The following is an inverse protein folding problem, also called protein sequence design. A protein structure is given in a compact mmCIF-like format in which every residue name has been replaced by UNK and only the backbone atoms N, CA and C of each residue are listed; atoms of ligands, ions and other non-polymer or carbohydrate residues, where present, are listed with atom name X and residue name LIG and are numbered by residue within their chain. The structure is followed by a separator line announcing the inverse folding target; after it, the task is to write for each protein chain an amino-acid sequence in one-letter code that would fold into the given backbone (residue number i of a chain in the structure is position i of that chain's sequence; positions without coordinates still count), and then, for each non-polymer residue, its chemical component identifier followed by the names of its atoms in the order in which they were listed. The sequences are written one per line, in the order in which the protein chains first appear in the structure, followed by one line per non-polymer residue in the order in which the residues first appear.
data_IF_517943836197
#
_entry.id   IF_517943836197
#
_cell.length_a   1.000
_cell.length_b   1.000
_cell.length_c   1.000
_cell.angle_alpha   90.00
_cell.angle_beta   90.00
_cell.angle_gamma   90.00
#
_symmetry.space_group_name_H-M   'P 1'
#
loop_
_entity.id
_entity.type
_entity.pdbx_description
1 polymer ?
#
# COMPACT_ATOMS: atom_id res chain seq x y z
N UNK A 1 20.39 -21.51 1.85
CA UNK A 1 19.34 -20.78 1.51
C UNK A 1 19.46 -19.36 2.34
N UNK A 2 19.55 -18.04 1.65
CA UNK A 2 19.78 -16.08 1.70
C UNK A 2 18.14 -15.93 2.01
N UNK A 3 17.80 -15.53 3.10
CA UNK A 3 16.57 -14.94 3.12
C UNK A 3 16.11 -13.48 2.01
N UNK A 4 15.30 -13.38 1.65
CA UNK A 4 14.98 -12.26 1.09
C UNK A 4 15.07 -10.95 1.39
N UNK A 5 15.89 -10.01 1.54
CA UNK A 5 16.32 -8.70 2.44
C UNK A 5 15.49 -7.40 1.42
N UNK A 6 15.07 -7.81 0.34
CA UNK A 6 14.08 -6.62 -0.43
C UNK A 6 13.08 -7.14 -0.71
N UNK A 7 11.76 -6.73 -0.99
CA UNK A 7 10.55 -7.70 -1.22
C UNK A 7 10.67 -7.60 -2.73
N UNK A 8 10.73 -8.92 -2.89
CA UNK A 8 10.38 -9.32 -4.26
C UNK A 8 9.20 -10.30 -4.38
N UNK A 9 8.51 -10.28 -5.20
CA UNK A 9 7.15 -11.21 -6.00
C UNK A 9 7.37 -12.37 -7.25
N UNK A 10 7.50 -13.18 -7.12
CA UNK A 10 7.13 -14.25 -8.00
C UNK A 10 5.75 -13.92 -8.70
N UNK A 11 5.95 -13.55 -9.98
CA UNK A 11 4.52 -13.48 -11.03
C UNK A 11 3.99 -14.78 -11.41
N UNK A 12 2.78 -15.17 -11.86
CA UNK A 12 2.06 -15.65 -12.25
C UNK A 12 0.64 -15.70 -12.68
N UNK A 13 0.85 -16.07 -14.28
CA UNK A 13 -0.12 -16.00 -15.33
C UNK A 13 -0.65 -17.61 -15.55
N UNK A 14 -2.25 -17.65 -14.91
CA UNK A 14 -3.09 -18.83 -15.73
C UNK A 14 -4.11 -18.84 -16.45
N UNK A 15 -4.67 -19.44 -16.57
CA UNK A 15 -5.75 -19.73 -17.10
C UNK A 15 -7.17 -20.44 -16.62
N UNK A 16 -7.88 -19.49 -16.19
CA UNK A 16 -8.88 -20.36 -15.06
C UNK A 16 -10.02 -19.83 -15.72
N UNK A 17 -11.21 -20.84 -16.52
CA UNK A 17 -12.51 -20.96 -16.72
C UNK A 17 -12.52 -19.88 -18.10
N UNK A 18 -11.42 -19.87 -19.20
CA UNK A 18 -11.14 -19.06 -20.75
C UNK A 18 -10.60 -17.90 -19.81
N UNK A 19 -10.55 -17.05 -19.08
CA UNK A 19 -9.96 -16.04 -18.68
C UNK A 19 -8.75 -16.34 -17.63
N UNK A 20 -7.66 -15.28 -18.53
CA UNK A 20 -6.39 -15.51 -17.76
C UNK A 20 -6.44 -14.79 -16.82
N UNK A 21 -5.65 -15.25 -15.28
CA UNK A 21 -5.66 -14.72 -13.79
C UNK A 21 -4.24 -14.48 -13.62
N UNK A 22 -3.86 -13.22 -12.90
CA UNK A 22 -2.86 -13.14 -12.46
C UNK A 22 -2.41 -13.07 -11.03
N UNK A 23 -1.68 -13.84 -10.66
CA UNK A 23 -1.42 -14.36 -9.31
C UNK A 23 0.40 -14.11 -8.64
N UNK A 24 0.25 -13.53 -7.63
CA UNK A 24 1.70 -13.19 -6.97
C UNK A 24 1.93 -13.59 -5.48
N UNK A 25 3.26 -14.04 -5.23
CA UNK A 25 3.42 -15.04 -4.23
C UNK A 25 4.66 -13.79 -3.42
N UNK A 26 4.92 -13.98 -2.30
CA UNK A 26 6.45 -12.99 -2.00
C UNK A 26 7.60 -14.38 -2.08
N UNK A 27 8.68 -13.77 -2.57
CA UNK A 27 9.45 -14.30 -2.35
C UNK A 27 10.58 -14.08 -1.31
N UNK A 28 10.36 -15.17 -0.56
CA UNK A 28 10.77 -15.49 1.20
C UNK A 28 12.20 -15.72 1.29
N UNK A 29 13.13 -16.36 0.14
CA UNK A 29 14.53 -16.53 0.26
C UNK A 29 14.89 -17.14 -1.38
N UNK A 30 16.26 -17.03 -1.20
CA UNK A 30 17.12 -18.11 -2.01
C UNK A 30 17.52 -18.52 -2.13
N UNK A 31 17.53 -19.87 -3.09
CA UNK A 31 18.41 -21.09 -2.98
C UNK A 31 20.24 -20.51 -2.83
N UNK A 32 20.87 -21.74 -3.08
CA UNK A 32 22.41 -21.42 -3.61
C UNK A 32 22.58 -21.38 -4.49
N UNK A 33 21.83 -21.54 -5.43
CA UNK A 33 22.17 -21.38 -6.70
C UNK A 33 21.15 -20.20 -7.51
N UNK A 34 20.69 -19.06 -6.75
CA UNK A 34 20.01 -18.04 -6.80
C UNK A 34 18.57 -17.69 -6.98
N UNK A 35 18.15 -19.24 -6.97
CA UNK A 35 16.59 -19.28 -7.25
C UNK A 35 15.40 -18.46 -6.02
N UNK A 36 14.37 -17.94 -6.72
CA UNK A 36 13.45 -17.66 -5.90
C UNK A 36 13.11 -18.41 -4.84
N UNK A 37 12.66 -18.41 -4.08
CA UNK A 37 11.68 -19.56 -2.86
C UNK A 37 10.67 -19.04 -2.78
N UNK A 38 9.42 -19.48 -2.75
CA UNK A 38 7.90 -19.20 -2.44
C UNK A 38 7.48 -20.14 -1.34
N UNK A 39 6.54 -19.72 -0.89
CA UNK A 39 6.01 -20.75 -0.28
C UNK A 39 4.90 -21.40 -1.01
N UNK A 40 4.87 -22.89 -0.74
CA UNK A 40 3.91 -23.69 -1.21
C UNK A 40 2.88 -23.80 0.10
N UNK A 41 2.02 -23.27 0.00
CA UNK A 41 0.64 -23.58 0.85
C UNK A 41 0.25 -24.40 1.34
N UNK A 42 0.13 -25.27 0.61
CA UNK A 42 -0.23 -26.65 0.45
C UNK A 42 0.25 -27.83 1.54
N UNK A 43 2.07 -27.49 1.08
CA UNK A 43 2.73 -28.63 2.41
C UNK A 43 3.54 -27.63 3.27
N UNK A 44 3.60 -26.04 2.75
CA UNK A 44 3.81 -25.10 4.35
C UNK A 44 5.45 -25.03 4.06
N UNK A 45 5.64 -25.77 2.89
CA UNK A 45 7.64 -26.01 2.34
C UNK A 45 8.07 -24.55 1.61
N UNK A 46 9.22 -24.12 1.45
CA UNK A 46 9.86 -23.59 0.24
C UNK A 46 10.12 -24.35 -0.85
N UNK A 47 9.55 -23.82 -2.01
CA UNK A 47 9.50 -24.50 -3.07
C UNK A 47 10.28 -23.54 -4.23
N UNK A 48 10.97 -23.60 -5.27
CA UNK A 48 11.10 -22.60 -6.12
C UNK A 48 10.59 -22.05 -7.19
N UNK A 49 10.10 -20.55 -7.56
CA UNK A 49 9.42 -19.78 -7.57
C UNK A 49 8.89 -20.72 -8.99
N UNK A 50 9.88 -21.17 -9.98
CA UNK A 50 9.94 -21.43 -11.62
C UNK A 50 9.17 -22.68 -11.35
N UNK A 51 8.40 -23.87 -10.09
CA UNK A 51 8.38 -24.77 -10.26
C UNK A 51 6.78 -25.35 -11.32
N UNK A 52 6.51 -24.59 -11.93
CA UNK A 52 5.62 -24.86 -12.83
C UNK A 52 5.35 -23.56 -13.99
N UNK A 53 4.49 -23.83 -15.07
CA UNK A 53 4.32 -23.49 -16.22
C UNK A 53 3.96 -22.33 -16.31
N UNK A 54 3.14 -21.63 -14.94
CA UNK A 54 2.51 -20.21 -14.74
C UNK A 54 3.21 -19.40 -14.58
N UNK A 55 4.91 -19.41 -14.09
CA UNK A 55 6.10 -18.44 -13.81
C UNK A 55 5.94 -17.87 -14.80
N UNK A 56 5.76 -16.41 -14.46
CA UNK A 56 6.22 -15.37 -15.65
C UNK A 56 7.38 -14.33 -15.29
N UNK A 57 8.20 -14.33 -14.35
CA UNK A 57 9.34 -13.58 -14.15
C UNK A 57 8.87 -12.98 -12.21
N UNK A 58 9.94 -12.16 -12.28
CA UNK A 58 9.96 -11.74 -10.53
C UNK A 58 9.84 -10.25 -10.77
N UNK A 59 9.18 -9.66 -9.95
CA UNK A 59 9.26 -7.61 -9.57
C UNK A 59 9.73 -7.64 -8.44
N UNK A 60 9.96 -6.04 -8.02
CA UNK A 60 9.72 -5.91 -6.83
C UNK A 60 8.19 -6.03 -6.17
N UNK A 61 7.92 -6.39 -5.38
CA UNK A 61 6.99 -6.49 -4.46
C UNK A 61 6.76 -5.07 -3.58
N UNK A 62 5.60 -5.11 -3.05
CA UNK A 62 4.86 -3.89 -2.36
C UNK A 62 5.53 -4.23 -0.62
N UNK A 63 6.45 -3.01 -0.36
CA UNK A 63 7.06 -3.05 1.08
C UNK A 63 5.91 -3.06 1.87
N UNK A 64 6.05 -4.06 3.00
CA UNK A 64 5.06 -4.24 4.00
C UNK A 64 4.90 -2.90 4.70
N UNK A 65 3.87 -2.72 5.57
CA UNK A 65 3.79 -1.99 6.68
C UNK A 65 4.31 -2.55 8.32
N UNK A 66 5.16 -2.35 8.54
CA UNK A 66 5.73 -2.49 9.40
C UNK A 66 5.35 -1.97 11.13
N UNK A 67 5.13 -0.93 11.10
CA UNK A 67 4.82 -0.18 11.79
C UNK A 67 3.76 1.00 11.77
N UNK A 68 2.85 1.29 12.75
CA UNK A 68 1.72 2.66 12.87
C UNK A 68 1.99 3.22 13.84
N UNK A 69 2.56 4.78 13.70
CA UNK A 69 2.41 6.23 14.39
C UNK A 69 1.01 6.67 14.68
N UNK A 70 0.34 6.69 15.92
CA UNK A 70 -0.86 7.24 16.01
C UNK A 70 -0.78 8.79 15.26
N UNK A 71 -1.52 9.36 14.42
CA UNK A 71 -2.34 10.41 13.74
C UNK A 71 -1.75 11.83 14.74
N UNK A 72 -1.44 11.64 15.71
CA UNK A 72 -1.32 12.78 16.47
C UNK A 72 -1.81 14.31 16.64
N UNK A 73 -2.97 14.33 16.06
CA UNK A 73 -3.52 15.35 15.75
C UNK A 73 -3.55 16.43 14.71
N UNK A 74 -2.86 15.62 13.50
CA UNK A 74 -2.73 15.82 12.29
C UNK A 74 -3.63 15.69 11.38
N UNK A 75 -4.40 16.30 10.36
CA UNK A 75 -5.66 15.99 9.46
C UNK A 75 -5.57 15.77 8.33
N UNK A 76 -6.60 15.14 7.48
CA UNK A 76 -6.69 15.48 5.79
C UNK A 76 -7.59 16.16 5.46
N UNK A 77 -6.95 17.10 4.68
CA UNK A 77 -7.89 17.91 3.71
C UNK A 77 -8.40 17.79 2.05
N UNK A 78 -9.76 17.41 2.19
CA UNK A 78 -10.18 17.35 1.04
C UNK A 78 -10.99 18.62 0.35
N UNK A 79 -10.97 18.76 -1.12
CA UNK A 79 -11.88 19.52 -1.69
C UNK A 79 -12.73 19.22 -2.24
N UNK A 80 -13.85 19.69 -1.97
CA UNK A 80 -15.13 19.33 -2.68
C UNK A 80 -15.17 20.15 -3.76
N UNK A 81 -16.54 19.54 -4.55
CA UNK A 81 -16.38 19.75 -6.19
C UNK A 81 -17.20 21.20 -6.03
N UNK A 82 -18.12 21.95 -5.16
CA UNK A 82 -18.40 23.23 -4.52
C UNK A 82 -17.01 24.49 -4.59
N UNK A 83 -15.92 23.60 -4.29
CA UNK A 83 -14.66 24.35 -3.65
C UNK A 83 -14.49 24.39 -2.40
N UNK A 84 -15.02 23.80 -1.67
CA UNK A 84 -15.32 23.48 0.03
C UNK A 84 -14.36 22.69 0.47
N UNK A 85 -14.49 22.74 1.52
CA UNK A 85 -13.50 21.54 2.33
C UNK A 85 -13.69 21.10 3.15
N UNK A 86 -13.52 19.44 3.17
CA UNK A 86 -13.37 18.29 4.39
C UNK A 86 -12.46 18.45 5.00
N UNK A 87 -12.36 18.22 6.16
CA UNK A 87 -10.99 17.59 7.07
C UNK A 87 -11.38 16.76 8.10
N UNK A 88 -10.75 15.39 8.03
CA UNK A 88 -11.01 14.52 8.61
C UNK A 88 -9.68 13.95 9.42
N UNK A 89 -9.68 13.62 10.64
CA UNK A 89 -8.45 13.59 11.38
C UNK A 89 -7.79 12.27 11.01
N UNK A 90 -6.26 12.20 11.00
CA UNK A 90 -5.60 11.45 10.75
C UNK A 90 -6.04 9.87 12.54
N UNK A 91 -5.82 8.84 11.55
CA UNK A 91 -5.80 7.93 13.38
C UNK A 91 -4.27 7.25 13.47
N UNK A 92 -3.74 7.22 11.85
CA UNK A 92 -2.31 6.70 12.10
C UNK A 92 -1.42 7.23 10.69
N UNK A 93 -0.27 7.00 10.88
CA UNK A 93 0.78 7.01 9.68
C UNK A 93 1.26 5.70 9.77
N UNK A 94 0.92 4.61 8.65
CA UNK A 94 1.80 3.69 8.53
C UNK A 94 3.09 3.58 8.11
N UNK A 95 3.90 2.90 8.72
CA UNK A 95 5.14 3.16 8.40
C UNK A 95 5.67 1.83 7.35
N UNK A 96 6.08 2.20 6.12
CA UNK A 96 6.54 0.89 5.18
C UNK A 96 7.86 0.08 5.80
N UNK A 97 8.42 -0.72 5.48
CA UNK A 97 9.61 -1.49 5.45
C UNK A 97 10.76 -0.47 5.10
N UNK A 98 10.52 0.23 3.37
CA UNK A 98 11.11 1.08 2.98
C UNK A 98 11.79 2.52 4.06
N UNK A 99 10.94 2.54 4.77
CA UNK A 99 10.58 3.85 5.14
C UNK A 99 9.68 5.44 5.37
N UNK A 100 9.30 4.46 3.99
CA UNK A 100 8.02 5.72 3.50
C UNK A 100 7.25 5.34 4.72
N UNK A 101 6.44 6.98 4.82
CA UNK A 101 5.38 6.60 5.64
C UNK A 101 3.98 7.37 4.80
N UNK A 102 3.06 6.88 5.09
CA UNK A 102 1.47 6.69 4.37
C UNK A 102 0.16 7.34 5.39
N UNK A 103 -0.13 8.62 5.66
CA UNK A 103 -1.15 8.68 6.24
C UNK A 103 -2.38 8.02 6.40
N UNK A 104 -2.91 7.77 6.80
CA UNK A 104 -4.12 7.32 7.14
C UNK A 104 -5.23 7.73 8.06
N UNK A 105 -6.78 7.84 7.22
CA UNK A 105 -7.76 8.21 8.25
C UNK A 105 -9.13 7.43 8.14
N UNK A 106 -9.84 7.68 8.57
CA UNK A 106 -11.09 6.54 8.64
C UNK A 106 -12.46 7.40 8.29
N UNK A 107 -13.50 6.47 7.76
CA UNK A 107 -14.46 6.76 7.62
C UNK A 107 -15.59 6.82 8.80
N UNK A 108 -16.86 6.99 8.53
CA UNK A 108 -17.96 6.26 9.39
C UNK A 108 -18.13 5.05 9.48
N UNK A 109 -17.48 4.16 8.70
CA UNK A 109 -17.34 2.76 8.38
C UNK A 109 -16.85 2.53 9.18
N UNK A 110 -15.52 2.81 9.79
CA UNK A 110 -14.21 2.37 10.29
C UNK A 110 -13.39 1.99 8.81
N UNK A 111 -13.53 1.94 7.70
CA UNK A 111 -12.50 1.83 6.67
C UNK A 111 -11.55 2.70 6.77
N UNK A 112 -10.27 1.93 6.77
CA UNK A 112 -8.94 2.68 7.10
C UNK A 112 -8.47 2.66 5.69
N UNK A 113 -8.16 4.01 4.74
CA UNK A 113 -7.41 4.20 3.42
C UNK A 113 -6.08 5.05 3.47
N UNK A 114 -5.52 4.81 2.81
CA UNK A 114 -4.52 5.90 2.75
C UNK A 114 -4.99 6.95 1.73
N UNK A 115 -5.19 8.39 2.48
CA UNK A 115 -5.07 9.83 2.19
C UNK A 115 -5.42 9.95 1.06
N UNK A 116 -3.50 10.01 0.42
CA UNK A 116 -3.36 10.42 -1.05
C UNK A 116 -3.79 9.25 -1.79
N UNK A 117 -5.12 8.40 -1.67
CA UNK A 117 -5.19 7.51 -2.82
C UNK A 117 -6.61 8.19 -2.94
N UNK A 118 -7.12 9.04 -1.88
CA UNK A 118 -8.32 9.64 -2.57
C UNK A 118 -8.37 10.71 -3.52
N UNK A 119 -9.15 11.12 -4.85
CA UNK A 119 -8.77 11.83 -5.72
C UNK A 119 -8.71 12.95 -5.79
N UNK A 120 -9.92 13.48 -4.87
CA UNK A 120 -9.89 14.60 -4.00
C UNK A 120 -9.12 15.19 -2.55
N UNK A 121 -8.32 14.33 -2.15
CA UNK A 121 -7.12 14.88 -1.40
C UNK A 121 -6.65 16.34 -2.39
N UNK A 122 -6.32 17.32 -0.91
CA UNK A 122 -5.68 18.33 -0.92
C UNK A 122 -4.69 18.31 -0.54
N UNK A 123 -4.43 18.27 1.07
CA UNK A 123 -3.21 18.05 1.31
C UNK A 123 -3.57 18.11 2.83
N UNK A 124 -2.16 17.73 4.05
CA UNK A 124 -2.38 17.67 5.05
C UNK A 124 -2.53 18.97 6.11
N UNK A 125 -2.67 19.03 7.42
CA UNK A 125 -3.30 19.86 8.27
C UNK A 125 -2.25 19.61 9.42
N UNK A 126 -1.66 20.12 9.84
CA UNK A 126 -0.63 20.29 11.31
C UNK A 126 -1.49 20.34 12.35
N UNK A 127 -0.95 19.49 13.37
CA UNK A 127 -1.64 19.81 14.51
C UNK A 127 -1.28 21.35 15.17
N UNK A 128 -2.63 21.81 15.22
CA UNK A 128 -2.74 23.54 15.83
C UNK A 128 -2.49 24.61 14.47
N UNK A 129 -2.23 24.28 12.78
CA UNK A 129 -2.73 24.62 12.39
C UNK A 129 -3.96 25.03 11.97
N UNK A 130 -4.32 26.40 11.94
CA UNK A 130 -5.34 27.24 11.01
C UNK A 130 -5.90 26.71 10.14
N UNK A 131 -7.00 25.81 10.11
CA UNK A 131 -7.93 25.63 8.43
C UNK A 131 -8.02 26.75 8.06
N UNK A 132 -7.53 26.41 6.70
CA UNK A 132 -7.92 27.75 5.96
C UNK A 132 -9.52 27.68 5.60
N UNK A 133 -9.97 28.94 5.91
CA UNK A 133 -11.25 28.73 5.21
C UNK A 133 -12.10 29.37 3.69
N UNK A 134 -12.91 28.21 3.29
CA UNK A 134 -12.98 28.71 1.46
C UNK A 134 -12.15 30.17 1.20
N UNK A 135 -11.69 29.87 0.22
CA UNK A 135 -11.16 31.05 -0.30
C UNK A 135 -12.31 31.75 -1.01
N UNK A 136 -13.01 32.87 -0.16
CA UNK A 136 -13.78 33.31 -1.03
C UNK A 136 -13.10 33.94 -2.39
N UNK A 137 -13.26 33.32 -3.69
CA UNK A 137 -12.85 34.07 -4.93
C UNK A 137 -13.60 35.77 -4.91
N UNK A 138 -12.12 36.32 -4.60
CA UNK A 138 -12.68 37.77 -4.48
C UNK A 138 -12.97 38.17 -6.29
N UNK A 139 -14.31 37.99 -6.77
CA UNK A 139 -14.76 38.84 -8.39
C UNK A 139 -14.42 39.90 -7.87
N UNK A 140 -13.82 40.71 -8.87
CA UNK A 140 -13.15 42.28 -9.28
C UNK A 140 -13.41 41.98 -10.89
#
# INVERSE_FOLDING_TARGET
MIPAQHPYEARYKQEENGRTVYRSKPVIAWDDEGQALVVDERSGRLVPANNGRAFTGLSEGGHPVVAAIPGGGWSARYKNSDGTFTVDPLVAWTVRSDGILTPVDTDTTGLCDAVTATGNFDGLVAPGAETPTAQQDSSA
#
